data_IF_411638710811
#
_entry.id   IF_411638710811
#
_cell.length_a   1.000
_cell.length_b   1.000
_cell.length_c   1.000
_cell.angle_alpha   90.00
_cell.angle_beta   90.00
_cell.angle_gamma   90.00
#
_symmetry.space_group_name_H-M   'P 1'
#
loop_
_entity.id
_entity.type
_entity.pdbx_description
1 polymer ?
#
# COMPACT_ATOMS: atom_id res chain seq x y z
N UNK A 1 -5.47 9.87 30.38
CA UNK A 1 -4.84 9.29 29.14
C UNK A 1 -4.35 10.11 28.13
N UNK A 2 -2.84 8.98 27.98
CA UNK A 2 -1.69 10.35 27.19
C UNK A 2 -2.66 10.23 25.83
N UNK A 3 -2.22 11.44 25.01
CA UNK A 3 -2.07 11.52 23.45
C UNK A 3 -1.79 10.46 22.78
N UNK A 4 -1.13 9.80 22.76
CA UNK A 4 -0.52 8.29 22.20
C UNK A 4 -1.20 7.43 22.34
N UNK A 5 -1.50 7.26 24.03
CA UNK A 5 -2.72 6.14 24.32
C UNK A 5 -3.75 6.21 23.64
N UNK A 6 -4.12 7.24 23.42
CA UNK A 6 -5.65 7.60 22.99
C UNK A 6 -5.38 7.35 21.38
N UNK A 7 -4.43 7.40 20.55
CA UNK A 7 -4.21 7.21 19.12
C UNK A 7 -4.25 5.85 19.05
N UNK A 8 -3.48 4.80 19.55
CA UNK A 8 -3.09 3.41 19.76
C UNK A 8 -4.75 2.87 19.71
N UNK A 9 -5.16 3.01 20.92
CA UNK A 9 -6.26 2.64 20.96
C UNK A 9 -7.32 2.80 20.12
N UNK A 10 -7.66 4.13 19.53
CA UNK A 10 -8.62 4.84 18.52
C UNK A 10 -8.34 3.81 17.12
N UNK A 11 -7.12 3.80 16.66
CA UNK A 11 -6.59 3.11 15.30
C UNK A 11 -6.66 1.40 15.52
N UNK A 12 -6.12 0.92 17.05
CA UNK A 12 -6.66 -0.48 16.86
C UNK A 12 -8.02 -0.82 17.01
N UNK A 13 -8.87 0.10 17.39
CA UNK A 13 -10.39 -0.79 17.55
C UNK A 13 -10.87 -0.45 16.16
N UNK A 14 -10.38 0.25 15.14
CA UNK A 14 -10.65 0.64 13.78
C UNK A 14 -10.47 -0.55 13.03
N UNK A 15 -8.54 -1.08 13.32
CA UNK A 15 -8.50 -1.94 12.52
C UNK A 15 -8.99 -3.31 13.08
N UNK A 16 -9.31 -3.43 14.47
CA UNK A 16 -10.07 -5.15 15.03
C UNK A 16 -11.34 -4.93 14.15
N UNK A 17 -12.51 -3.57 14.21
CA UNK A 17 -13.52 -3.55 13.82
C UNK A 17 -13.28 -4.23 12.08
N UNK A 18 -12.34 -3.76 11.47
CA UNK A 18 -12.17 -4.21 10.13
C UNK A 18 -12.29 -5.25 10.31
N UNK A 19 -11.20 -5.93 10.62
CA UNK A 19 -10.74 -7.73 10.75
C UNK A 19 -11.73 -8.47 11.56
N UNK A 20 -12.59 -8.34 12.13
CA UNK A 20 -13.69 -8.76 12.34
C UNK A 20 -15.16 -8.90 11.17
N UNK A 21 -14.85 -7.79 10.50
CA UNK A 21 -15.92 -7.77 9.37
C UNK A 21 -15.67 -9.15 8.17
N UNK A 22 -13.80 -8.22 8.40
CA UNK A 22 -13.65 -9.45 7.23
C UNK A 22 -13.48 -10.55 7.27
N UNK A 23 -13.21 -11.08 8.42
CA UNK A 23 -13.36 -12.83 8.86
C UNK A 23 -14.83 -13.11 8.84
N UNK A 24 -15.66 -12.08 9.08
CA UNK A 24 -17.02 -12.76 8.76
C UNK A 24 -17.81 -12.84 7.69
N UNK A 25 -17.34 -12.16 6.59
CA UNK A 25 -17.39 -12.13 5.24
C UNK A 25 -17.20 -13.00 4.58
N UNK A 26 -15.40 -13.43 5.06
CA UNK A 26 -15.11 -14.77 4.94
C UNK A 26 -15.96 -16.21 5.14
N UNK A 27 -16.40 -16.22 6.50
CA UNK A 27 -17.15 -16.88 7.01
C UNK A 27 -18.26 -17.18 5.99
N UNK A 28 -19.39 -16.42 5.71
CA UNK A 28 -20.75 -16.38 5.16
C UNK A 28 -20.16 -16.16 4.07
N UNK A 29 -19.55 -15.77 2.84
CA UNK A 29 -19.24 -15.07 1.26
C UNK A 29 -18.63 -16.28 0.52
N UNK A 30 -17.17 -17.31 1.42
CA UNK A 30 -16.48 -17.59 1.38
C UNK A 30 -15.78 -16.94 -0.10
N UNK A 31 -15.62 -17.45 -1.54
CA UNK A 31 -15.00 -16.77 -2.41
C UNK A 31 -15.72 -15.23 -3.16
N UNK A 32 -14.93 -14.95 -2.98
CA UNK A 32 -15.37 -13.38 -3.22
C UNK A 32 -15.03 -12.55 -2.32
N UNK A 33 -14.92 -12.47 -1.05
CA UNK A 33 -15.36 -11.73 0.30
C UNK A 33 -14.63 -10.52 0.39
N UNK A 34 -13.32 -10.83 -0.13
CA UNK A 34 -12.28 -9.70 -0.71
C UNK A 34 -13.22 -8.05 -1.07
N UNK A 35 -14.12 -8.51 -1.72
CA UNK A 35 -14.72 -6.75 -2.78
C UNK A 35 -15.25 -6.33 -1.84
N UNK A 36 -16.13 -7.18 -0.53
CA UNK A 36 -16.82 -6.45 0.25
C UNK A 36 -15.87 -5.94 1.66
N UNK A 37 -15.31 -6.83 1.95
CA UNK A 37 -13.58 -6.21 3.13
C UNK A 37 -13.19 -5.41 2.99
N UNK A 38 -12.71 -5.01 1.62
CA UNK A 38 -12.13 -3.67 0.93
C UNK A 38 -13.12 -2.89 0.83
N UNK A 39 -14.38 -2.85 0.94
CA UNK A 39 -15.67 -1.90 0.54
C UNK A 39 -15.42 -1.01 2.04
N UNK A 40 -15.91 -2.04 2.82
CA UNK A 40 -15.68 -1.95 4.24
C UNK A 40 -14.79 -0.83 4.84
N UNK A 41 -13.53 -1.35 4.24
CA UNK A 41 -11.97 -0.74 4.67
C UNK A 41 -12.07 0.74 4.15
N UNK A 42 -12.63 1.41 2.64
CA UNK A 42 -12.71 2.53 2.28
C UNK A 42 -13.62 3.01 3.14
N UNK A 43 -15.14 2.73 3.45
CA UNK A 43 -16.18 3.41 4.65
C UNK A 43 -15.50 3.63 5.45
N UNK A 44 -14.42 3.16 6.49
CA UNK A 44 -14.14 3.03 7.32
C UNK A 44 -13.25 3.98 7.56
N UNK A 45 -12.11 3.99 6.23
CA UNK A 45 -11.21 5.49 5.80
C UNK A 45 -11.93 6.69 6.43
N UNK A 46 -12.82 6.26 5.41
CA UNK A 46 -13.99 7.79 4.86
C UNK A 46 -14.22 8.14 6.52
N UNK A 47 -14.93 7.55 7.48
CA UNK A 47 -15.76 7.77 8.66
C UNK A 47 -14.51 8.43 9.47
N UNK A 48 -13.40 7.75 9.36
CA UNK A 48 -11.75 8.09 10.26
C UNK A 48 -11.61 9.74 9.69
N UNK A 49 -11.31 9.94 8.39
CA UNK A 49 -11.05 11.04 7.79
C UNK A 49 -12.45 12.43 8.03
N UNK A 50 -13.92 12.02 7.93
CA UNK A 50 -14.78 12.34 8.24
C UNK A 50 -14.53 13.02 10.01
N UNK A 51 -14.82 12.65 10.90
CA UNK A 51 -14.06 12.76 12.03
C UNK A 51 -12.85 13.85 12.46
N UNK A 52 -12.06 13.44 11.96
CA UNK A 52 -11.06 14.42 11.69
C UNK A 52 -11.04 15.89 10.77
N UNK A 53 -11.87 16.23 9.85
CA UNK A 53 -12.57 16.98 9.14
C UNK A 53 -11.72 17.21 7.87
N UNK A 54 -11.00 16.40 7.04
CA UNK A 54 -10.73 16.57 5.45
C UNK A 54 -9.71 17.41 5.63
N UNK A 55 -8.73 17.94 6.56
CA UNK A 55 -7.81 19.17 6.25
C UNK A 55 -6.74 19.02 6.84
N UNK A 56 -5.69 19.44 6.15
CA UNK A 56 -4.22 19.46 6.56
C UNK A 56 -4.02 18.00 6.24
N UNK A 57 -3.21 17.21 7.42
CA UNK A 57 -2.68 15.77 7.31
C UNK A 57 -4.22 15.28 6.63
N UNK A 58 -4.98 15.16 7.18
CA UNK A 58 -6.03 14.30 6.89
C UNK A 58 -6.65 14.05 5.38
N UNK A 59 -6.08 14.82 4.82
CA UNK A 59 -6.38 15.71 3.48
C UNK A 59 -5.67 14.25 2.41
N UNK A 60 -6.52 13.26 1.98
CA UNK A 60 -5.85 12.37 1.25
C UNK A 60 -5.40 12.64 0.11
N UNK A 61 -5.54 13.82 -0.57
CA UNK A 61 -4.99 14.43 -1.73
C UNK A 61 -3.59 14.80 -1.63
N UNK A 62 -2.64 14.57 -2.82
CA UNK A 62 -1.76 15.12 -2.95
C UNK A 62 -1.19 16.95 -2.62
N UNK A 63 0.17 17.45 -1.72
CA UNK A 63 0.03 18.88 -1.93
C UNK A 63 -0.08 19.52 -3.69
N UNK A 64 0.37 18.38 -4.68
CA UNK A 64 0.49 18.53 -6.09
C UNK A 64 0.66 17.23 -6.64
N UNK A 65 -0.37 17.50 -7.43
CA UNK A 65 -0.73 16.30 -8.41
C UNK A 65 0.07 15.81 -9.43
N UNK A 66 0.40 17.13 -10.37
CA UNK A 66 1.30 16.90 -11.02
C UNK A 66 2.79 15.97 -10.64
N UNK A 67 3.27 16.60 -9.23
CA UNK A 67 4.24 15.40 -8.92
C UNK A 67 3.96 14.31 -8.45
N UNK A 68 2.63 13.90 -8.15
CA UNK A 68 2.26 12.85 -7.46
C UNK A 68 2.21 11.65 -8.78
N UNK A 69 1.34 12.49 -9.80
CA UNK A 69 1.24 11.93 -11.36
C UNK A 69 2.21 11.19 -12.63
N UNK A 70 3.64 12.09 -11.86
CA UNK A 70 4.68 12.25 -12.67
C UNK A 70 5.22 11.20 -12.13
N UNK A 71 5.66 11.02 -10.94
CA UNK A 71 6.54 9.58 -10.27
C UNK A 71 5.37 8.16 -10.11
N UNK A 72 4.37 8.42 -10.09
CA UNK A 72 3.56 7.42 -10.37
C UNK A 72 3.73 6.78 -11.74
N UNK A 73 3.79 7.35 -12.86
CA UNK A 73 4.31 6.84 -14.00
C UNK A 73 4.99 6.57 -14.12
N UNK A 74 5.82 6.98 -13.83
CA UNK A 74 7.53 6.74 -13.21
C UNK A 74 7.64 5.25 -13.22
N UNK A 75 6.81 4.84 -11.77
CA UNK A 75 7.16 3.69 -11.22
C UNK A 75 6.02 2.98 -12.20
N UNK A 76 5.27 3.16 -12.72
CA UNK A 76 4.40 2.48 -14.11
C UNK A 76 5.08 2.16 -15.10
N UNK A 77 5.95 2.70 -15.41
CA UNK A 77 7.58 2.42 -16.51
C UNK A 77 7.86 1.41 -15.82
N UNK A 78 8.32 1.72 -14.93
CA UNK A 78 9.28 0.45 -14.09
C UNK A 78 8.68 -0.61 -13.82
N UNK A 79 7.16 -1.11 -13.23
CA UNK A 79 6.58 -2.27 -13.34
C UNK A 79 6.20 -3.02 -14.77
N UNK A 80 5.64 -1.67 -16.04
CA UNK A 80 5.71 -2.35 -17.28
C UNK A 80 6.70 -2.99 -17.39
N UNK A 81 8.01 -2.77 -17.28
CA UNK A 81 9.23 -3.35 -17.62
C UNK A 81 9.30 -4.55 -16.93
N UNK A 82 9.54 -4.51 -15.51
CA UNK A 82 9.10 -5.76 -14.69
C UNK A 82 8.66 -6.81 -15.22
N UNK A 83 6.69 -6.55 -15.61
CA UNK A 83 5.95 -7.35 -16.37
C UNK A 83 6.68 -7.91 -17.50
N UNK A 84 7.21 -7.16 -18.34
CA UNK A 84 7.61 -7.71 -19.25
C UNK A 84 8.86 -8.40 -19.53
N UNK A 85 9.37 -8.20 -18.44
CA UNK A 85 10.80 -9.12 -17.92
C UNK A 85 10.45 -10.61 -17.89
N UNK A 86 9.26 -10.53 -16.44
CA UNK A 86 8.64 -12.03 -15.71
C UNK A 86 7.99 -12.34 -17.43
N UNK A 87 7.36 -11.96 -18.14
CA UNK A 87 6.76 -12.55 -19.08
C UNK A 87 7.89 -13.05 -20.18
N UNK A 88 8.98 -12.51 -20.90
CA UNK A 88 9.87 -13.42 -21.19
C UNK A 88 10.65 -14.44 -20.68
N UNK A 89 10.73 -14.02 -19.61
CA UNK A 89 11.80 -15.41 -18.71
C UNK A 89 10.55 -16.46 -18.89
N UNK A 90 9.23 -16.13 -18.72
CA UNK A 90 8.10 -17.31 -18.31
C UNK A 90 8.40 -17.92 -19.71
N UNK A 91 7.88 -17.57 -21.16
CA UNK A 91 8.28 -18.04 -22.70
C UNK A 91 9.81 -18.62 -22.09
N UNK A 92 10.76 -18.24 -22.19
CA UNK A 92 11.88 -19.04 -22.21
C UNK A 92 12.09 -20.28 -21.36
N UNK A 93 11.12 -20.20 -20.03
CA UNK A 93 11.20 -20.93 -19.42
C UNK A 93 10.22 -22.78 -19.11
N UNK A 94 9.31 -22.08 -20.57
CA UNK A 94 8.10 -22.89 -20.74
C UNK A 94 6.97 -22.65 -19.91
N UNK A 95 6.95 -21.89 -18.90
CA UNK A 95 6.30 -21.59 -17.89
C UNK A 95 4.55 -20.36 -18.12
N UNK A 96 4.78 -19.88 -19.01
CA UNK A 96 3.86 -19.17 -19.65
C UNK A 96 2.01 -19.78 -19.81
N UNK A 97 1.18 -19.25 -19.25
CA UNK A 97 0.29 -20.26 -19.20
C UNK A 97 -0.74 -18.68 -20.29
N UNK A 98 -1.25 -18.60 -21.36
CA UNK A 98 -2.09 -18.19 -21.84
C UNK A 98 -3.30 -17.53 -21.18
N UNK A 99 -3.35 -16.19 -21.26
CA UNK A 99 -3.98 -14.88 -20.40
C UNK A 99 -5.53 -15.33 -20.23
N UNK A 100 -6.72 -15.16 -19.31
CA UNK A 100 -8.00 -14.73 -19.63
C UNK A 100 -7.82 -13.18 -19.77
N UNK A 101 -7.79 -12.55 -20.62
CA UNK A 101 -8.41 -11.14 -20.78
C UNK A 101 -9.13 -10.27 -19.86
N UNK A 102 -10.33 -11.03 -19.38
CA UNK A 102 -11.41 -10.78 -18.26
C UNK A 102 -10.24 -10.78 -17.06
N UNK A 103 -10.16 -12.06 -16.50
CA UNK A 103 -9.63 -12.16 -15.18
C UNK A 103 -8.85 -11.25 -15.53
N UNK A 104 -7.62 -10.85 -16.33
CA UNK A 104 -6.28 -9.20 -15.56
C UNK A 104 -6.91 -8.39 -15.93
N UNK A 105 -8.23 -8.09 -16.90
CA UNK A 105 -8.69 -6.40 -16.05
C UNK A 105 -9.51 -6.85 -15.23
N UNK A 106 -9.97 -7.79 -14.41
CA UNK A 106 -10.83 -7.81 -12.78
C UNK A 106 -9.39 -7.88 -11.96
N UNK A 107 -7.98 -8.46 -12.00
CA UNK A 107 -6.93 -8.68 -11.77
C UNK A 107 -6.22 -7.10 -11.33
N UNK A 108 -6.39 -6.32 -12.39
CA UNK A 108 -5.79 -4.73 -12.64
C UNK A 108 -7.11 -3.93 -11.31
N UNK A 109 -8.12 -4.11 -11.54
CA UNK A 109 -9.35 -3.73 -10.58
C UNK A 109 -9.21 -3.73 -9.30
N UNK A 110 -8.78 -4.83 -9.18
CA UNK A 110 -8.77 -5.77 -7.71
C UNK A 110 -7.45 -4.86 -6.98
N UNK A 111 -6.65 -4.99 -7.80
CA UNK A 111 -5.01 -4.57 -7.00
C UNK A 111 -5.01 -3.02 -7.51
N UNK A 112 -5.61 -2.18 -7.95
CA UNK A 112 -5.55 -0.99 -8.62
C UNK A 112 -6.45 -0.43 -7.00
N UNK A 113 -7.37 -0.67 -7.22
CA UNK A 113 -8.82 -0.19 -6.49
C UNK A 113 -8.74 -0.62 -4.59
N UNK A 114 -8.74 -2.32 -5.14
CA UNK A 114 -9.15 -2.49 -3.48
C UNK A 114 -7.80 -2.90 -3.10
N UNK A 115 -6.90 -3.07 -3.49
CA UNK A 115 -5.98 -3.46 -2.85
C UNK A 115 -4.85 -1.87 -2.84
N UNK A 116 -4.59 -1.75 -3.48
CA UNK A 116 -3.42 -0.03 -3.73
C UNK A 116 -4.61 0.60 -3.44
N UNK A 117 -5.69 1.40 -3.46
CA UNK A 117 -6.25 1.97 -2.98
C UNK A 117 -6.60 1.97 -1.49
N UNK A 118 -8.20 1.45 -1.35
CA UNK A 118 -8.12 1.34 -0.56
C UNK A 118 -8.01 0.93 0.91
N UNK A 119 -6.51 -0.12 0.99
CA UNK A 119 -5.45 -0.29 1.85
C UNK A 119 -4.85 1.44 2.23
N UNK A 120 -4.16 1.83 0.94
CA UNK A 120 -3.02 3.19 1.05
C UNK A 120 -4.22 4.08 1.62
N UNK A 121 -6.06 4.06 1.52
CA UNK A 121 -6.47 5.17 2.19
C UNK A 121 -6.81 4.98 3.44
N UNK A 122 -7.14 3.74 3.80
CA UNK A 122 -6.98 3.32 4.93
C UNK A 122 -6.16 3.65 5.98
N UNK A 123 -4.81 2.60 5.52
CA UNK A 123 -3.43 3.03 6.77
C UNK A 123 -2.59 4.05 6.67
N UNK A 124 -2.44 5.25 5.51
CA UNK A 124 -1.56 6.45 4.98
C UNK A 124 -2.60 7.54 5.12
N UNK A 125 -3.39 7.13 4.69
CA UNK A 125 -5.24 8.42 4.63
C UNK A 125 -5.33 8.50 6.39
N UNK A 126 -5.77 7.11 6.46
CA UNK A 126 -6.20 8.14 8.70
C UNK A 126 -5.10 7.45 9.10
N UNK A 127 -4.82 6.22 9.33
CA UNK A 127 -4.19 5.49 10.66
C UNK A 127 -2.95 5.83 11.01
N UNK A 128 -1.91 6.11 9.86
CA UNK A 128 -0.61 6.86 10.02
C UNK A 128 -1.50 8.37 10.15
N UNK A 129 -2.00 8.87 9.94
CA UNK A 129 -1.78 10.80 10.09
C UNK A 129 -2.33 10.90 11.31
N UNK A 130 -3.34 9.84 12.05
CA UNK A 130 -3.49 9.57 13.68
C UNK A 130 -2.33 9.90 14.10
N UNK A 131 -1.61 8.57 14.28
CA UNK A 131 -0.93 8.50 14.53
C UNK A 131 0.74 9.63 14.48
N UNK A 132 1.15 10.14 13.30
CA UNK A 132 2.06 11.30 13.91
C UNK A 132 1.51 12.20 13.75
N UNK A 133 0.39 12.59 14.22
CA UNK A 133 -0.17 13.53 14.78
C UNK A 133 0.15 13.52 16.65
N UNK A 134 -0.04 11.96 17.10
CA UNK A 134 0.30 11.86 18.58
C UNK A 134 1.84 11.19 18.91
N UNK A 135 2.22 10.90 17.76
CA UNK A 135 4.03 10.29 17.79
C UNK A 135 4.42 11.70 17.05
N UNK A 136 5.22 12.57 17.51
CA UNK A 136 5.70 13.67 17.38
C UNK A 136 7.29 13.72 16.82
N UNK A 137 8.42 12.27 17.55
CA UNK A 137 9.47 12.19 16.69
C UNK A 137 9.47 11.82 15.78
N UNK A 138 10.73 12.32 14.68
CA UNK A 138 10.89 12.33 13.53
C UNK A 138 12.09 11.61 13.57
N UNK A 139 12.70 10.77 12.72
CA UNK A 139 13.71 10.45 12.26
C UNK A 139 14.64 11.15 11.06
N UNK A 140 15.85 11.95 11.03
CA UNK A 140 16.32 12.04 10.06
C UNK A 140 16.83 11.55 8.44
N UNK A 141 16.67 10.09 8.33
CA UNK A 141 17.04 9.51 7.39
C UNK A 141 16.16 8.62 7.49
N UNK A 142 16.38 7.99 5.84
CA UNK A 142 15.66 6.42 5.94
C UNK A 142 16.79 5.94 4.58
N UNK A 143 17.06 5.15 4.98
CA UNK A 143 18.11 4.08 3.96
C UNK A 143 19.02 4.76 3.75
N UNK A 144 19.73 5.37 4.01
CA UNK A 144 21.15 6.92 3.92
C UNK A 144 20.39 7.55 3.55
N UNK A 145 19.05 8.39 2.77
CA UNK A 145 18.57 9.24 2.29
C UNK A 145 18.26 10.39 3.38
N UNK A 146 18.75 11.37 3.10
CA UNK A 146 18.04 12.40 4.65
C UNK A 146 16.59 12.66 3.84
N UNK A 147 16.15 12.56 4.47
CA UNK A 147 14.44 12.92 4.51
C UNK A 147 14.17 13.26 5.69
N UNK A 148 13.68 13.79 6.33
CA UNK A 148 12.58 13.79 7.80
C UNK A 148 11.20 13.05 7.62
N UNK A 149 11.26 12.50 8.48
CA UNK A 149 9.93 11.08 8.35
C UNK A 149 9.60 11.15 9.95
N UNK A 150 8.26 10.40 10.33
CA UNK A 150 7.38 10.33 11.52
C UNK A 150 7.10 8.89 12.04
N UNK A 151 7.94 8.75 13.43
CA UNK A 151 7.85 8.19 14.08
C UNK A 151 6.29 6.75 14.06
N UNK A 152 4.97 7.80 14.02
CA UNK A 152 4.13 7.01 13.80
C UNK A 152 3.63 6.65 12.44
N UNK A 153 4.71 6.99 11.02
CA UNK A 153 5.05 5.86 9.93
C UNK A 153 5.58 5.12 10.47
N UNK A 154 6.36 4.71 10.94
CA UNK A 154 7.11 3.22 11.36
C UNK A 154 5.54 2.54 12.14
N UNK A 155 5.43 2.76 13.14
CA UNK A 155 4.46 2.54 13.52
C UNK A 155 3.04 2.19 12.79
N UNK A 156 2.67 2.67 11.81
CA UNK A 156 1.60 2.49 10.68
C UNK A 156 2.22 0.98 9.77
N UNK A 157 3.32 1.91 9.09
CA UNK A 157 3.65 0.49 8.39
C UNK A 157 4.14 -0.88 8.99
N UNK A 158 4.44 -0.55 10.38
CA UNK A 158 4.90 -2.29 10.69
C UNK A 158 3.94 -2.81 11.76
N UNK A 159 2.81 -2.07 12.58
CA UNK A 159 2.41 -2.85 13.68
C UNK A 159 0.86 -2.86 13.46
N UNK A 160 0.75 -1.25 12.28
CA UNK A 160 -1.05 -1.96 12.27
C UNK A 160 -1.35 -2.00 10.17
N UNK A 161 0.24 -2.18 9.29
CA UNK A 161 0.26 -2.49 8.26
C UNK A 161 0.98 -4.37 8.39
N UNK A 162 1.94 -4.11 8.41
CA UNK A 162 2.94 -5.08 7.82
C UNK A 162 2.36 -6.31 8.71
N UNK A 163 2.93 -6.51 9.94
CA UNK A 163 2.36 -7.31 11.09
C UNK A 163 1.13 -8.10 11.40
N UNK A 164 -0.37 -7.43 10.92
CA UNK A 164 -1.66 -7.92 10.71
C UNK A 164 -1.52 -8.80 9.41
N UNK A 165 -1.02 -8.63 8.36
CA UNK A 165 -1.45 -9.48 6.99
C UNK A 165 -0.81 -10.72 7.74
N UNK A 166 -0.48 -10.82 8.69
CA UNK A 166 -0.44 -12.68 9.47
C UNK A 166 -2.02 -13.15 9.89
N UNK A 167 -2.74 -11.89 9.75
CA UNK A 167 -4.46 -12.30 10.36
C UNK A 167 -4.89 -12.95 9.54
N UNK A 168 -4.35 -12.67 8.36
CA UNK A 168 -4.62 -13.40 7.32
C UNK A 168 -4.73 -15.15 7.26
N UNK A 169 -4.39 -15.86 7.99
CA UNK A 169 -3.97 -16.89 7.80
C UNK A 169 -4.65 -17.24 8.92
N UNK A 170 -5.47 -16.53 9.82
CA UNK A 170 -6.49 -17.13 10.43
C UNK A 170 -8.21 -16.56 10.09
N UNK A 171 -9.22 -17.47 10.53
CA UNK A 171 -10.36 -16.73 10.68
C UNK A 171 -11.01 -17.08 11.88
N UNK A 172 -11.20 -16.54 12.80
CA UNK A 172 -12.15 -17.41 14.44
C UNK A 172 -13.70 -18.13 13.83
N UNK A 173 -14.40 -17.09 12.99
CA UNK A 173 -15.60 -17.88 12.87
C UNK A 173 -15.75 -19.43 12.08
N UNK A 174 -14.84 -19.29 11.36
CA UNK A 174 -14.11 -21.12 10.66
C UNK A 174 -13.96 -21.68 11.77
N UNK A 175 -12.75 -21.40 12.11
CA UNK A 175 -11.72 -22.01 12.89
C UNK A 175 -10.79 -22.36 12.03
N UNK A 176 -10.59 -21.72 10.84
CA UNK A 176 -9.37 -22.09 9.78
C UNK A 176 -8.30 -21.06 10.15
N UNK A 177 -6.97 -22.14 10.48
CA UNK A 177 -5.77 -21.65 10.27
C UNK A 177 -4.71 -22.04 9.33
N UNK A 178 -4.04 -21.28 8.35
CA UNK A 178 -3.65 -21.93 7.42
C UNK A 178 -2.13 -21.04 7.13
N UNK A 179 -1.54 -21.16 8.46
CA UNK A 179 -0.15 -20.32 8.50
C UNK A 179 1.06 -20.84 7.34
N UNK A 180 1.26 -20.13 6.41
CA UNK A 180 2.54 -20.67 5.39
C UNK A 180 3.50 -19.59 5.62
N UNK A 181 4.64 -20.22 4.95
CA UNK A 181 5.61 -19.06 4.58
C UNK A 181 5.81 -18.36 3.46
N UNK A 182 4.51 -18.28 2.66
CA UNK A 182 4.28 -17.33 1.67
C UNK A 182 3.87 -16.00 2.71
N UNK A 183 3.03 -16.51 3.68
CA UNK A 183 2.10 -15.35 4.47
C UNK A 183 3.13 -14.83 5.11
N UNK A 184 4.10 -15.36 6.00
CA UNK A 184 5.40 -14.80 6.71
C UNK A 184 6.30 -13.78 5.37
N UNK A 185 6.84 -14.50 4.18
CA UNK A 185 7.17 -13.47 3.34
C UNK A 185 6.60 -12.32 3.05
N UNK A 186 5.39 -12.09 2.95
CA UNK A 186 3.92 -11.17 3.13
C UNK A 186 4.31 -10.19 3.85
N UNK A 187 4.15 -10.78 5.10
CA UNK A 187 4.14 -9.44 5.83
C UNK A 187 5.17 -9.48 7.02
N UNK A 188 6.42 -9.83 6.34
CA UNK A 188 7.51 -8.77 6.26
C UNK A 188 8.20 -7.74 5.35
N UNK A 189 7.68 -8.04 4.09
CA UNK A 189 7.42 -7.46 2.94
C UNK A 189 7.02 -6.28 3.26
N UNK A 190 5.40 -6.24 3.38
CA UNK A 190 5.05 -5.42 3.48
C UNK A 190 5.09 -4.40 4.88
N UNK A 191 5.57 -5.27 6.09
CA UNK A 191 6.27 -4.62 7.32
C UNK A 191 7.20 -3.68 6.83
N UNK A 192 7.98 -3.90 5.80
CA UNK A 192 9.10 -2.55 5.24
C UNK A 192 8.56 -1.61 4.23
N UNK A 193 7.85 -2.43 2.95
CA UNK A 193 7.53 -1.67 2.18
C UNK A 193 6.06 -0.59 2.70
N UNK A 194 6.04 -1.05 3.88
CA UNK A 194 4.45 0.00 4.60
C UNK A 194 5.16 1.14 4.96
N UNK A 195 6.44 1.08 5.63
CA UNK A 195 6.84 2.45 5.82
C UNK A 195 7.82 3.01 4.69
N UNK A 196 7.61 2.29 3.40
CA UNK A 196 8.10 3.23 2.36
C UNK A 196 7.36 4.34 1.74
N UNK A 197 5.60 3.12 1.78
CA UNK A 197 4.83 4.17 0.97
C UNK A 197 4.35 5.11 2.16
N UNK A 198 4.25 5.21 3.43
CA UNK A 198 4.13 5.98 4.76
C UNK A 198 5.17 6.80 4.42
N UNK A 199 6.46 6.83 3.92
CA UNK A 199 7.42 8.29 3.75
C UNK A 199 6.99 8.77 2.35
N UNK A 200 6.50 8.08 1.81
CA UNK A 200 6.15 8.26 0.11
C UNK A 200 4.62 9.25 0.43
N UNK A 201 3.88 8.79 1.11
CA UNK A 201 2.91 9.71 1.25
C UNK A 201 3.38 11.01 2.28
N UNK A 202 4.41 10.84 3.20
CA UNK A 202 4.56 12.23 3.70
C UNK A 202 5.44 13.24 3.01
N UNK A 203 6.53 12.71 1.96
CA UNK A 203 6.65 13.42 0.88
C UNK A 203 5.79 14.17 0.16
N UNK A 204 4.65 13.05 -0.84
CA UNK A 204 3.56 13.89 -1.84
C UNK A 204 2.39 14.45 -0.74
N UNK A 205 1.92 14.19 0.55
CA UNK A 205 1.24 14.70 1.22
C UNK A 205 -0.23 14.20 0.97
N UNK A 206 -0.44 13.06 0.35
CA UNK A 206 -1.59 12.05 -0.17
C UNK A 206 -1.26 10.37 -0.50
N UNK A 207 -2.62 9.55 -0.67
CA UNK A 207 -2.61 8.64 -1.14
C UNK A 207 -1.79 8.08 -2.70
N UNK A 208 -2.10 8.87 -3.31
CA UNK A 208 -1.63 8.60 -5.06
C UNK A 208 -0.82 7.87 -5.54
N UNK A 209 0.62 8.43 -4.94
CA UNK A 209 1.58 8.09 -5.23
C UNK A 209 1.83 6.24 -4.71
N UNK A 210 1.20 6.34 -3.36
CA UNK A 210 1.82 4.70 -2.51
C UNK A 210 0.15 4.00 -3.10
N UNK A 211 -0.66 4.38 -3.44
CA UNK A 211 -1.35 3.83 -3.86
C UNK A 211 -0.96 3.07 -5.39
N UNK A 212 -0.53 3.93 -6.29
CA UNK A 212 -0.28 3.36 -7.63
C UNK A 212 1.21 2.19 -7.37
N UNK A 213 1.92 2.70 -6.49
CA UNK A 213 2.93 1.96 -6.22
C UNK A 213 2.59 0.12 -5.21
N UNK A 214 1.45 0.51 -4.54
CA UNK A 214 1.24 -0.72 -3.81
C UNK A 214 0.60 -1.49 -4.93
N UNK A 215 -0.57 -0.72 -5.43
CA UNK A 215 -1.42 -1.45 -6.24
C UNK A 215 -0.37 -2.28 -7.60
N UNK A 216 0.54 -1.44 -7.80
CA UNK A 216 1.24 -2.11 -9.16
C UNK A 216 1.99 -3.35 -9.09
N UNK A 217 2.54 -3.31 -6.99
CA UNK A 217 3.14 -4.25 -6.52
C UNK A 217 3.07 -5.36 -6.99
N UNK A 218 1.91 -5.53 -6.27
CA UNK A 218 0.89 -6.43 -6.22
C UNK A 218 0.55 -7.25 -7.39
N UNK A 219 -0.30 -6.62 -8.09
CA UNK A 219 -0.32 -7.10 -9.58
C UNK A 219 0.74 -7.73 -10.10
N UNK A 220 1.88 -6.86 -10.35
CA UNK A 220 2.67 -7.71 -10.68
C UNK A 220 3.38 -9.15 -10.14
N UNK A 221 2.84 -8.80 -8.77
CA UNK A 221 3.34 -10.12 -8.24
C UNK A 221 2.63 -11.25 -8.44
N UNK A 222 1.66 -10.75 -8.05
CA UNK A 222 -0.03 -11.95 -8.07
C UNK A 222 -0.77 -12.14 -9.13
N UNK A 223 -0.94 -11.03 -10.02
CA UNK A 223 -1.88 -10.91 -11.07
C UNK A 223 -1.17 -11.50 -11.97
N UNK A 224 0.05 -11.04 -12.42
CA UNK A 224 0.96 -11.85 -13.54
C UNK A 224 1.82 -13.16 -13.17
N UNK A 225 1.71 -13.45 -11.94
CA UNK A 225 1.91 -14.17 -11.51
C UNK A 225 1.06 -15.78 -12.02
N UNK A 226 -0.32 -15.43 -11.87
CA UNK A 226 -1.36 -16.39 -12.89
C UNK A 226 -0.69 -16.60 -14.10
N UNK A 227 -0.18 -16.30 -15.47
CA UNK A 227 0.08 -16.02 -16.32
C UNK A 227 1.90 -16.73 -16.43
N UNK A 228 2.47 -16.18 -15.36
CA UNK A 228 4.30 -16.48 -15.57
C UNK A 228 4.60 -17.86 -14.72
N UNK A 229 3.99 -18.18 -13.41
CA UNK A 229 4.14 -18.55 -12.29
C UNK A 229 4.80 -17.21 -10.90
N UNK A 230 4.27 -17.89 -10.23
CA UNK A 230 4.62 -17.20 -8.88
C UNK A 230 6.17 -16.79 -8.74
N UNK A 231 7.15 -18.04 -8.72
CA UNK A 231 8.43 -17.63 -8.82
C UNK A 231 8.71 -16.42 -9.60
N UNK A 232 8.85 -16.34 -11.21
CA UNK A 232 9.49 -15.22 -12.00
C UNK A 232 8.69 -14.55 -11.53
N UNK A 233 7.31 -14.33 -11.35
CA UNK A 233 6.68 -12.78 -10.77
C UNK A 233 7.33 -12.00 -9.65
N UNK A 234 7.42 -13.03 -8.73
CA UNK A 234 7.74 -12.45 -7.70
C UNK A 234 9.54 -12.07 -7.78
N UNK A 235 10.40 -12.89 -8.67
CA UNK A 235 11.56 -12.21 -8.56
C UNK A 235 11.99 -11.56 -9.80
N UNK A 236 10.88 -10.84 -10.62
CA UNK A 236 10.94 -9.78 -11.51
C UNK A 236 10.44 -8.44 -10.53
N UNK A 237 9.49 -8.94 -9.92
CA UNK A 237 9.09 -7.64 -8.91
C UNK A 237 9.82 -7.19 -7.88
N UNK A 238 10.56 -8.13 -7.21
CA UNK A 238 12.12 -7.86 -6.28
C UNK A 238 13.20 -6.97 -6.77
N UNK A 239 13.75 -7.33 -8.28
CA UNK A 239 14.23 -6.78 -8.79
C UNK A 239 13.69 -4.83 -8.96
N UNK A 240 12.40 -5.33 -9.77
CA UNK A 240 11.55 -3.95 -9.78
C UNK A 240 11.83 -3.12 -8.59
N UNK A 241 11.65 -3.15 -7.38
CA UNK A 241 11.85 -2.43 -5.91
C UNK A 241 13.46 -2.48 -5.44
N UNK A 242 14.09 -3.16 -5.92
CA UNK A 242 15.55 -2.57 -5.74
C UNK A 242 15.92 -1.69 -7.11
N UNK A 243 15.55 -1.72 -8.71
CA UNK A 243 15.93 -0.45 -9.30
C UNK A 243 15.04 0.60 -8.42
N UNK A 244 13.92 0.57 -8.17
CA UNK A 244 12.73 1.51 -7.46
C UNK A 244 14.05 2.29 -6.80
N UNK A 245 14.29 1.55 -5.34
CA UNK A 245 15.63 1.89 -4.49
C UNK A 245 16.73 2.57 -5.37
N UNK A 246 17.17 1.89 -6.36
CA UNK A 246 18.49 2.59 -6.88
C UNK A 246 18.63 3.89 -7.40
N UNK A 247 17.61 4.06 -8.22
CA UNK A 247 16.82 5.27 -9.46
C UNK A 247 15.91 6.07 -9.19
N UNK A 248 15.29 5.43 -8.04
CA UNK A 248 13.86 6.54 -8.06
C UNK A 248 13.48 6.92 -6.93
N UNK A 249 13.70 6.43 -5.36
CA UNK A 249 13.60 6.57 -4.27
C UNK A 249 13.96 8.35 -3.72
N UNK A 250 15.10 7.96 -3.80
CA UNK A 250 16.44 9.28 -3.23
C UNK A 250 15.43 10.46 -4.40
N UNK A 251 15.49 10.24 -5.18
CA UNK A 251 15.06 11.34 -6.52
C UNK A 251 14.00 12.20 -5.80
N UNK A 252 12.62 10.75 -5.73
CA UNK A 252 11.59 10.98 -5.58
C UNK A 252 11.59 12.01 -4.06
N UNK A 253 12.57 11.70 -3.33
CA UNK A 253 12.30 12.57 -1.63
C UNK A 253 13.19 13.61 -2.18
N UNK A 254 14.27 13.87 -2.66
CA UNK A 254 14.68 15.22 -2.83
C UNK A 254 14.08 15.99 -4.22
N UNK A 255 13.24 15.96 -5.21
CA UNK A 255 12.91 16.45 -5.67
C UNK A 255 11.52 17.56 -5.45
N UNK A 256 11.81 18.80 -5.83
CA UNK A 256 10.66 19.80 -5.43
C UNK A 256 9.39 19.46 -5.55
N UNK A 257 8.34 19.52 -4.44
CA UNK A 257 7.35 19.29 -4.73
C UNK A 257 6.22 20.71 -3.96
N UNK A 258 6.73 21.82 -4.12
CA UNK A 258 6.07 22.65 -4.04
C UNK A 258 5.10 22.90 -5.43
N UNK A 259 4.09 23.23 -4.70
CA UNK A 259 3.02 23.96 -5.63
C UNK A 259 3.71 24.96 -6.58
N UNK A 260 3.82 24.71 -7.78
CA UNK A 260 4.08 25.83 -8.72
C UNK A 260 3.05 26.88 -8.85
N UNK A 261 2.97 28.14 -7.85
CA UNK A 261 2.14 29.19 -8.10
C UNK A 261 2.11 29.56 -9.67
N UNK A 262 1.16 29.45 -10.02
CA UNK A 262 0.82 29.56 -11.53
C UNK A 262 0.93 31.27 -11.39
N UNK A 263 1.21 31.93 -12.54
CA UNK A 263 1.36 33.12 -12.01
C UNK A 263 -0.54 34.32 -11.44
N UNK A 264 -0.27 34.97 -10.76
CA UNK A 264 -0.71 35.95 -10.51
C UNK A 264 -0.70 36.33 -11.59
N UNK A 265 -1.81 36.79 -12.60
CA UNK A 265 -2.08 37.01 -13.76
C UNK A 265 -2.68 38.21 -13.20
N UNK A 266 -2.15 39.35 -12.67
CA UNK A 266 -2.45 40.91 -12.88
C UNK A 266 -2.88 41.69 -13.63
#
# INVERSE_FOLDING_TARGET
>A
MSEKLKALIEVSILETVFFIIAWFFEAVLGNGYGWYSKSVMIILALLGLVVHGFRGRYNPMPKNLVFSLKWSAAIGVLFLFDILVALILSLFLGSFKAPNIYGILVDLVWFMVFVGFAEELFFRGYIQERLNDAFSERFKSILGVKFEWHQGTLIAGVMFFGIPHLLVAWNPFTGRLALSATIVAVAVSASFMGVIWGVLKEKTGGVILPAVFHGLLDFSVFGVGQMTGMLASGIASGIGVFVFFAFLFEKILHSDNSVVKEHALS
#
